data_IF_476042928353
#
_entry.id   IF_476042928353
#
_cell.length_a   1.000
_cell.length_b   1.000
_cell.length_c   1.000
_cell.angle_alpha   90.00
_cell.angle_beta   90.00
_cell.angle_gamma   90.00
#
_symmetry.space_group_name_H-M   'P 1'
#
loop_
_entity.id
_entity.type
_entity.pdbx_description
1 polymer ?
#
# COMPACT_ATOMS: atom_id res chain seq x y z
N UNK A 1 -29.80 -22.65 -12.53
CA UNK A 1 -28.65 -22.91 -11.87
C UNK A 1 -27.99 -21.63 -12.03
N UNK A 2 -27.42 -20.35 -11.28
CA UNK A 2 -26.22 -20.14 -11.79
C UNK A 2 -24.99 -20.42 -11.52
N UNK A 3 -24.41 -20.04 -12.59
CA UNK A 3 -23.23 -21.04 -12.89
C UNK A 3 -21.74 -20.73 -11.34
N UNK A 4 -21.49 -21.79 -10.76
CA UNK A 4 -21.04 -21.72 -9.86
C UNK A 4 -20.02 -20.81 -9.69
N UNK A 5 -20.33 -19.56 -8.90
CA UNK A 5 -18.61 -18.41 -8.80
C UNK A 5 -16.87 -19.17 -8.64
N UNK A 6 -16.67 -18.83 -9.36
CA UNK A 6 -15.08 -19.27 -9.03
C UNK A 6 -14.69 -19.40 -7.85
N UNK A 7 -14.21 -20.29 -7.64
CA UNK A 7 -13.74 -21.17 -6.31
C UNK A 7 -12.30 -21.36 -6.54
N UNK A 8 -11.32 -20.88 -5.26
CA UNK A 8 -10.07 -20.65 -5.39
C UNK A 8 -9.33 -20.61 -4.34
N UNK A 9 -8.59 -21.96 -4.31
CA UNK A 9 -7.97 -22.33 -2.50
C UNK A 9 -6.87 -21.42 -2.35
N UNK A 10 -7.09 -20.08 -1.60
CA UNK A 10 -5.83 -19.53 -1.21
C UNK A 10 -4.94 -19.92 -0.14
N UNK A 11 -3.53 -19.63 -0.56
CA UNK A 11 -2.61 -20.16 -0.12
C UNK A 11 -2.30 -18.91 1.11
N UNK A 12 -2.13 -19.45 1.80
CA UNK A 12 -1.85 -18.97 3.21
C UNK A 12 -0.88 -18.09 3.03
N UNK A 13 -0.36 -16.68 3.05
CA UNK A 13 1.36 -16.49 2.57
C UNK A 13 0.98 -15.66 3.86
N UNK A 14 2.56 -16.50 4.50
CA UNK A 14 3.21 -15.59 5.69
C UNK A 14 3.59 -14.53 5.10
N UNK A 15 2.79 -13.13 5.71
CA UNK A 15 3.64 -12.01 4.80
C UNK A 15 4.85 -11.52 5.19
N UNK A 16 6.31 -11.29 4.60
CA UNK A 16 7.50 -11.04 4.45
C UNK A 16 7.78 -10.29 5.67
N UNK A 17 6.72 -9.50 5.75
CA UNK A 17 6.81 -8.54 6.88
C UNK A 17 6.54 -9.64 8.27
N UNK A 18 7.03 -9.61 8.96
CA UNK A 18 6.93 -9.86 10.72
C UNK A 18 5.68 -9.18 11.53
N UNK A 19 5.92 -8.42 11.05
CA UNK A 19 4.52 -7.55 11.53
C UNK A 19 2.93 -7.62 11.37
N UNK A 20 2.65 -7.82 9.87
CA UNK A 20 1.92 -8.37 9.33
C UNK A 20 1.60 -9.65 9.92
N UNK A 21 0.63 -9.46 11.31
CA UNK A 21 0.09 -10.73 11.82
C UNK A 21 -1.02 -11.65 10.31
N UNK A 22 -1.13 -12.86 10.53
CA UNK A 22 -1.75 -13.68 9.42
C UNK A 22 -3.40 -13.20 8.42
N UNK A 23 -2.92 -12.16 8.04
CA UNK A 23 -3.69 -11.80 6.32
C UNK A 23 -4.20 -12.58 5.52
N UNK A 24 -5.58 -13.28 5.68
CA UNK A 24 -5.48 -13.67 3.82
C UNK A 24 -6.33 -12.74 2.84
N UNK A 25 -5.36 -12.47 1.76
CA UNK A 25 -6.03 -11.82 0.59
C UNK A 25 -6.10 -12.42 -0.37
N UNK A 26 -6.62 -11.32 -1.92
CA UNK A 26 -6.45 -11.81 -2.84
C UNK A 26 -6.27 -10.82 -4.04
N UNK A 27 -5.49 -10.44 -4.07
CA UNK A 27 -4.63 -9.13 -5.12
C UNK A 27 -4.20 -9.87 -5.81
N UNK A 28 -4.15 -8.46 -7.21
CA UNK A 28 -3.90 -8.63 -8.47
C UNK A 28 -3.33 -7.25 -8.99
N UNK A 29 -2.64 -6.80 -9.72
CA UNK A 29 -2.37 -5.58 -10.29
C UNK A 29 -2.48 -5.84 -12.04
N UNK A 30 -2.80 -4.43 -12.48
CA UNK A 30 -3.27 -4.59 -13.99
C UNK A 30 -2.84 -3.35 -14.68
N UNK A 31 -2.60 -3.38 -16.21
CA UNK A 31 -2.20 -1.88 -16.61
C UNK A 31 -3.47 -1.50 -17.45
N UNK A 32 -4.52 -1.76 -17.20
CA UNK A 32 -5.87 -1.43 -17.58
C UNK A 32 -6.95 -1.80 -16.66
N UNK A 33 -8.23 -1.03 -16.48
CA UNK A 33 -9.52 -1.35 -15.83
C UNK A 33 -9.61 -2.46 -16.60
N UNK A 34 -9.65 -2.97 -17.33
CA UNK A 34 -10.44 -3.79 -18.46
C UNK A 34 -9.94 -5.36 -17.86
N UNK A 35 -8.24 -4.75 -17.70
CA UNK A 35 -7.66 -6.32 -17.35
C UNK A 35 -7.76 -6.77 -15.56
N UNK A 36 -7.80 -6.05 -14.72
CA UNK A 36 -8.47 -6.13 -13.86
C UNK A 36 -9.40 -6.64 -13.36
N UNK A 37 -10.43 -5.43 -13.94
CA UNK A 37 -12.15 -6.45 -14.25
C UNK A 37 -12.44 -7.74 -14.69
N UNK A 38 -10.96 -8.42 -15.78
CA UNK A 38 -10.89 -9.68 -15.98
C UNK A 38 -10.96 -10.36 -15.78
N UNK A 39 -9.79 -10.00 -14.53
CA UNK A 39 -8.80 -11.06 -13.36
C UNK A 39 -9.81 -10.88 -12.34
N UNK A 40 -10.36 -9.71 -11.77
CA UNK A 40 -10.93 -9.81 -10.68
C UNK A 40 -12.21 -8.98 -10.78
N UNK A 41 -13.55 -9.63 -11.23
CA UNK A 41 -14.85 -8.61 -12.03
C UNK A 41 -15.14 -8.21 -10.76
N UNK A 42 -16.05 -6.97 -10.54
CA UNK A 42 -16.48 -6.30 -9.48
C UNK A 42 -17.86 -7.12 -9.21
N UNK A 43 -18.10 -6.84 -7.60
CA UNK A 43 -18.63 -7.47 -7.17
C UNK A 43 -18.64 -8.49 -5.77
N UNK A 44 -19.11 -9.64 -4.71
CA UNK A 44 -18.93 -9.68 -3.89
C UNK A 44 -17.92 -10.90 -3.39
N UNK A 45 -17.30 -10.50 -2.91
CA UNK A 45 -15.88 -11.65 -2.33
C UNK A 45 -16.35 -12.62 -1.38
N UNK A 46 -16.56 -13.79 -1.08
CA UNK A 46 -16.71 -14.16 0.35
C UNK A 46 -15.19 -15.38 0.72
N UNK A 47 -14.66 -14.78 1.50
CA UNK A 47 -13.38 -15.32 2.04
C UNK A 47 -14.00 -16.32 2.88
N UNK A 48 -13.47 -17.65 3.05
CA UNK A 48 -14.43 -18.50 4.10
C UNK A 48 -12.82 -19.38 4.57
N UNK A 49 -12.81 -19.68 5.93
CA UNK A 49 -11.83 -20.18 6.56
C UNK A 49 -12.17 -20.50 8.24
N UNK A 50 -11.21 -21.49 8.47
CA UNK A 50 -11.43 -22.27 9.73
C UNK A 50 -10.65 -21.63 11.04
N UNK A 51 -11.19 -21.23 11.96
CA UNK A 51 -10.42 -20.98 13.26
C UNK A 51 -10.01 -21.89 13.71
N UNK A 52 -9.01 -21.79 14.81
CA UNK A 52 -8.18 -22.96 15.26
C UNK A 52 -8.82 -23.31 16.21
N UNK A 53 -10.51 -23.07 16.36
CA UNK A 53 -11.21 -24.04 17.50
C UNK A 53 -11.72 -24.76 16.63
N UNK A 54 -11.64 -25.07 15.73
CA UNK A 54 -12.72 -26.12 14.06
C UNK A 54 -14.05 -25.02 13.85
N UNK A 55 -14.30 -23.95 14.04
CA UNK A 55 -15.51 -23.27 13.57
C UNK A 55 -15.17 -22.80 12.32
N UNK A 56 -15.97 -23.25 10.83
CA UNK A 56 -15.84 -22.42 9.87
C UNK A 56 -16.32 -20.86 9.61
N UNK A 57 -15.98 -19.76 9.28
CA UNK A 57 -16.18 -18.56 8.93
C UNK A 57 -15.99 -18.18 7.77
N UNK A 58 -17.22 -17.49 7.51
CA UNK A 58 -16.98 -17.14 5.71
C UNK A 58 -17.25 -15.48 5.94
N UNK A 59 -16.17 -14.75 5.72
CA UNK A 59 -16.69 -13.35 5.94
C UNK A 59 -16.56 -12.99 3.84
N UNK A 60 -17.65 -11.66 3.82
CA UNK A 60 -17.75 -10.94 2.37
C UNK A 60 -17.15 -9.33 2.48
N UNK A 61 -16.49 -9.30 1.42
CA UNK A 61 -16.09 -7.76 1.12
C UNK A 61 -16.90 -7.51 -0.56
N UNK A 62 -17.15 -6.36 -0.57
CA UNK A 62 -17.46 -5.66 -1.88
C UNK A 62 -16.98 -4.98 -2.37
N UNK A 63 -16.21 -4.65 -3.71
CA UNK A 63 -15.85 -3.70 -4.53
C UNK A 63 -16.44 -2.76 -5.18
N UNK A 64 -18.10 -2.29 -4.66
CA UNK A 64 -18.70 -1.64 -4.57
C UNK A 64 -18.81 -1.09 -6.48
N UNK A 65 -18.81 -0.13 -6.80
CA UNK A 65 -19.03 0.77 -7.64
C UNK A 65 -17.73 0.73 -8.24
N UNK A 66 -16.39 -0.12 -8.61
CA UNK A 66 -15.33 0.17 -8.75
C UNK A 66 -15.04 1.48 -9.06
N UNK A 67 -14.53 2.53 -8.27
CA UNK A 67 -14.27 4.20 -8.25
C UNK A 67 -12.35 4.01 -7.32
N UNK A 68 -11.79 4.25 -8.76
CA UNK A 68 -10.40 4.32 -7.86
C UNK A 68 -9.77 5.90 -7.70
N UNK A 69 -8.78 6.23 -6.81
CA UNK A 69 -8.82 7.58 -6.60
C UNK A 69 -7.98 8.00 -7.83
N UNK A 70 -7.43 9.13 -8.47
CA UNK A 70 -6.51 9.67 -9.21
C UNK A 70 -5.31 9.34 -8.81
N UNK A 71 -3.79 9.48 -9.44
CA UNK A 71 -3.28 8.15 -8.78
C UNK A 71 -2.00 9.39 -8.56
N UNK A 72 -1.33 9.41 -7.50
CA UNK A 72 -0.63 10.51 -7.07
C UNK A 72 0.38 10.83 -7.76
N UNK A 73 0.84 12.30 -7.30
CA UNK A 73 1.95 13.10 -7.56
C UNK A 73 2.66 13.26 -6.56
N UNK A 74 3.76 12.75 -7.04
CA UNK A 74 5.48 13.10 -6.06
C UNK A 74 6.14 14.05 -6.14
N UNK A 75 6.46 14.65 -5.42
CA UNK A 75 7.32 15.77 -4.92
C UNK A 75 8.19 15.35 -3.88
N UNK A 76 9.55 15.98 -4.04
CA UNK A 76 10.57 15.71 -3.18
C UNK A 76 10.59 16.88 -2.70
N UNK A 77 11.20 17.35 -1.00
CA UNK A 77 11.10 18.58 -0.49
C UNK A 77 12.42 18.47 0.15
N UNK A 78 13.20 19.51 0.37
CA UNK A 78 14.22 18.77 1.40
C UNK A 78 14.81 20.28 1.78
N UNK A 79 15.20 20.90 3.21
CA UNK A 79 15.16 22.23 3.42
C UNK A 79 14.39 23.17 2.88
N UNK A 80 12.88 22.98 2.51
CA UNK A 80 11.79 23.99 2.39
C UNK A 80 11.76 24.07 0.81
N UNK A 81 13.16 23.58 0.19
CA UNK A 81 12.73 23.47 -1.71
C UNK A 81 12.67 22.26 -2.18
N UNK A 82 11.49 22.24 -3.24
CA UNK A 82 11.52 21.14 -4.46
C UNK A 82 13.04 20.90 -4.54
N UNK A 83 13.12 19.39 -4.94
CA UNK A 83 14.41 18.93 -5.32
C UNK A 83 13.65 18.31 -6.38
N UNK A 84 15.33 17.83 -7.69
CA UNK A 84 14.76 16.82 -8.42
C UNK A 84 15.32 15.58 -7.84
N UNK A 85 14.56 14.43 -8.45
CA UNK A 85 15.11 13.26 -8.18
C UNK A 85 16.29 12.44 -7.90
N UNK A 86 17.33 13.44 -8.57
CA UNK A 86 18.79 12.95 -8.72
C UNK A 86 19.32 13.66 -7.35
N UNK A 87 18.74 14.34 -6.50
CA UNK A 87 19.18 15.32 -5.80
C UNK A 87 18.89 15.06 -5.05
N UNK A 88 18.44 13.93 -4.23
CA UNK A 88 18.27 13.63 -2.58
C UNK A 88 19.91 13.36 -2.02
N UNK A 89 19.92 14.46 -1.05
CA UNK A 89 20.66 14.63 -0.08
C UNK A 89 20.31 13.56 1.04
N UNK A 90 21.36 12.24 1.41
CA UNK A 90 20.23 11.31 2.67
C UNK A 90 20.64 11.99 4.20
N UNK A 91 21.73 12.88 3.69
CA UNK A 91 21.98 13.62 5.74
C UNK A 91 20.65 14.32 5.94
N UNK A 92 19.71 15.12 5.17
CA UNK A 92 18.73 15.67 5.33
C UNK A 92 17.14 14.79 5.28
N UNK A 93 16.55 15.41 6.33
CA UNK A 93 15.15 14.82 6.12
C UNK A 93 14.72 14.95 4.97
N UNK A 94 13.98 13.66 4.18
CA UNK A 94 13.57 14.12 2.82
C UNK A 94 11.70 14.24 3.20
N UNK A 95 11.41 15.21 2.56
CA UNK A 95 9.68 15.62 2.61
C UNK A 95 8.74 14.34 1.96
N UNK A 96 8.45 13.94 1.13
CA UNK A 96 7.53 13.17 0.11
C UNK A 96 6.20 13.68 0.42
N UNK A 97 5.60 14.50 -0.56
CA UNK A 97 4.18 15.29 -0.52
C UNK A 97 3.98 15.38 -1.79
N UNK A 98 2.51 15.04 -1.72
CA UNK A 98 1.64 15.63 -3.12
C UNK A 98 0.16 16.52 -2.75
N UNK A 99 -0.28 16.55 -4.01
CA UNK A 99 -1.30 17.72 -3.80
C UNK A 99 -2.44 17.06 -3.37
N UNK A 100 -3.24 17.82 -2.47
CA UNK A 100 -4.76 17.28 -1.70
C UNK A 100 -5.43 16.49 -2.29
N UNK A 101 -5.45 15.05 -2.43
CA UNK A 101 -6.51 14.37 -2.93
C UNK A 101 -7.78 14.90 -2.97
N UNK A 102 -8.53 14.70 -4.22
CA UNK A 102 -10.22 14.91 -4.61
C UNK A 102 -10.89 14.32 -4.06
N UNK A 103 -10.50 12.74 -4.06
CA UNK A 103 -11.05 11.32 -3.81
C UNK A 103 -10.81 11.01 -1.53
N UNK A 104 -10.74 9.98 -1.21
CA UNK A 104 -10.45 9.86 0.85
C UNK A 104 -11.23 10.35 0.97
N UNK A 105 -11.88 9.34 2.41
CA UNK A 105 -12.97 9.55 3.47
C UNK A 105 -12.71 8.83 4.57
N UNK A 106 -13.32 9.36 5.49
CA UNK A 106 -13.11 8.25 6.87
C UNK A 106 -14.04 7.05 6.63
N UNK A 107 -13.97 6.28 7.34
CA UNK A 107 -14.86 4.90 7.38
C UNK A 107 -15.87 5.40 8.53
N UNK A 108 -17.51 5.21 7.65
CA UNK A 108 -18.71 5.47 8.24
C UNK A 108 -18.80 3.98 9.38
N UNK A 109 -18.28 3.02 9.05
CA UNK A 109 -17.93 1.31 9.81
C UNK A 109 -17.62 2.00 11.39
N UNK A 110 -15.87 3.03 11.07
CA UNK A 110 -15.04 3.50 11.72
C UNK A 110 -14.20 2.05 12.14
N UNK A 111 -13.97 1.11 11.13
CA UNK A 111 -12.92 0.08 11.31
C UNK A 111 -11.62 0.80 10.46
N UNK A 112 -11.53 1.21 9.15
CA UNK A 112 -10.68 1.58 8.44
C UNK A 112 -10.34 2.83 7.41
N UNK A 113 -10.11 3.94 8.02
CA UNK A 113 -10.46 4.91 6.92
C UNK A 113 -9.91 4.94 5.77
N UNK A 114 -9.97 5.53 4.27
CA UNK A 114 -9.56 5.43 3.62
C UNK A 114 -7.57 6.04 3.49
N UNK A 115 -6.74 4.68 2.91
CA UNK A 115 -5.55 5.42 3.40
C UNK A 115 -4.33 5.68 1.92
N UNK A 116 -3.24 5.84 2.62
CA UNK A 116 -2.25 6.73 1.49
C UNK A 116 -1.19 5.46 2.00
N UNK A 117 -0.31 5.13 0.73
CA UNK A 117 0.98 4.76 1.27
C UNK A 117 2.34 4.51 0.19
N UNK A 118 3.17 5.35 0.95
CA UNK A 118 4.11 5.43 0.84
C UNK A 118 5.75 3.96 1.04
N UNK A 119 5.83 3.77 -0.05
CA UNK A 119 7.38 2.97 0.23
C UNK A 119 8.29 3.20 -0.44
N UNK A 120 9.59 2.48 0.10
CA UNK A 120 10.77 3.13 -1.21
C UNK A 120 11.72 1.49 -0.77
N UNK A 121 11.74 0.94 -1.82
CA UNK A 121 12.66 -0.24 -1.95
C UNK A 121 14.13 0.47 -2.54
N UNK A 122 15.09 -0.38 -1.59
CA UNK A 122 16.52 -0.95 -2.73
C UNK A 122 16.40 -1.89 -2.95
N UNK A 123 17.69 -2.00 -4.11
CA UNK A 123 18.09 -3.12 -4.51
C UNK A 123 18.23 -4.57 -3.87
N UNK A 124 18.25 -4.62 -2.70
CA UNK A 124 18.50 -5.60 -1.93
C UNK A 124 17.28 -5.99 -0.53
N UNK A 125 16.80 -4.74 -0.25
CA UNK A 125 15.60 -4.74 0.49
C UNK A 125 14.30 -4.28 0.31
N UNK A 126 13.57 -4.75 0.35
CA UNK A 126 12.28 -4.28 -0.24
C UNK A 126 11.60 -3.57 1.26
N UNK A 127 10.61 -2.68 1.08
CA UNK A 127 10.42 -1.61 2.24
C UNK A 127 11.79 -0.93 3.15
N UNK A 128 12.96 -0.90 2.65
CA UNK A 128 13.51 0.38 3.39
C UNK A 128 13.20 1.17 4.32
N UNK A 129 12.03 1.98 3.57
CA UNK A 129 10.92 2.41 4.18
C UNK A 129 9.45 1.95 4.27
N UNK A 130 8.86 2.11 4.87
CA UNK A 130 7.03 2.38 4.61
C UNK A 130 6.59 3.18 5.45
N UNK A 131 5.46 3.98 5.01
CA UNK A 131 4.43 4.68 6.22
C UNK A 131 4.04 3.66 6.70
N UNK A 132 4.30 2.58 7.41
CA UNK A 132 3.08 1.73 8.35
C UNK A 132 2.69 1.18 7.60
N UNK A 133 1.61 -0.17 8.09
CA UNK A 133 0.19 -0.75 7.18
C UNK A 133 -0.77 -0.69 8.08
N UNK A 134 -1.89 -0.94 8.17
CA UNK A 134 -3.36 -0.66 9.12
C UNK A 134 -3.10 -2.15 10.09
N UNK A 135 -3.60 -2.03 10.98
CA UNK A 135 -4.09 -3.19 11.97
C UNK A 135 -2.23 -3.74 12.58
N UNK A 136 -1.22 -3.21 11.63
CA UNK A 136 0.52 -3.44 12.61
C UNK A 136 0.80 -2.61 13.59
N UNK A 137 0.41 -1.44 12.79
CA UNK A 137 1.18 -0.24 13.25
C UNK A 137 -0.13 1.29 13.59
N UNK A 138 0.12 2.20 14.47
CA UNK A 138 -0.87 3.00 14.77
C UNK A 138 -0.40 4.40 13.79
N UNK A 139 0.40 4.24 13.37
CA UNK A 139 0.89 5.61 12.96
C UNK A 139 1.11 5.63 11.31
N UNK A 140 0.18 4.93 10.53
CA UNK A 140 -0.30 4.75 8.96
C UNK A 140 -1.09 5.76 8.49
N UNK A 141 -0.58 6.68 7.09
CA UNK A 141 -1.45 7.28 6.84
C UNK A 141 -2.80 7.07 6.33
N UNK A 142 -3.71 7.67 6.84
CA UNK A 142 -5.04 7.73 5.88
C UNK A 142 -4.79 9.25 4.96
N UNK A 143 -6.31 9.52 4.20
CA UNK A 143 -6.42 10.33 3.28
C UNK A 143 -6.50 11.60 3.61
N UNK A 144 -6.21 12.12 4.91
CA UNK A 144 -5.69 12.95 5.74
C UNK A 144 -4.64 13.53 5.37
N UNK A 145 -3.42 12.39 5.32
CA UNK A 145 -1.99 12.90 4.84
C UNK A 145 -1.71 13.36 3.71
N UNK A 146 -0.68 14.97 3.95
CA UNK A 146 -0.56 15.41 2.58
C UNK A 146 0.98 15.67 2.48
N UNK A 147 1.23 14.42 3.19
CA UNK A 147 3.04 14.27 3.26
C UNK A 147 3.74 13.51 4.36
N UNK A 148 4.64 12.73 3.74
CA UNK A 148 5.36 11.75 4.62
C UNK A 148 6.89 12.28 4.53
N UNK A 149 7.84 11.60 6.08
CA UNK A 149 9.07 12.59 6.23
C UNK A 149 9.93 11.22 6.13
N UNK A 150 11.00 10.76 4.95
CA UNK A 150 11.87 10.17 5.83
C UNK A 150 13.01 10.77 6.62
N UNK A 151 13.66 9.95 7.64
CA UNK A 151 14.83 10.42 8.80
C UNK A 151 15.43 10.98 7.74
N UNK A 152 16.39 11.49 8.06
CA UNK A 152 17.86 11.72 7.28
C UNK A 152 18.52 10.43 8.09
N UNK A 153 19.53 9.88 7.26
CA UNK A 153 20.38 8.61 7.05
C UNK A 153 19.69 7.53 6.98
N UNK A 154 18.58 7.23 6.82
CA UNK A 154 17.74 6.59 6.58
C UNK A 154 17.91 5.86 4.96
N UNK A 155 18.08 6.55 4.09
CA UNK A 155 18.93 6.23 2.66
C UNK A 155 20.75 5.87 2.94
N UNK A 156 21.21 5.31 1.72
CA UNK A 156 22.15 5.50 1.53
C UNK A 156 23.05 6.58 0.91
N UNK A 157 24.18 6.97 0.60
CA UNK A 157 24.19 8.09 0.07
C UNK A 157 24.97 7.09 -1.69
N UNK A 158 24.98 7.99 -2.33
CA UNK A 158 25.01 7.61 -4.11
C UNK A 158 24.13 6.49 -4.67
N UNK A 159 22.85 5.75 -4.00
CA UNK A 159 22.27 4.83 -4.52
C UNK A 159 21.22 5.24 -5.13
N UNK A 160 20.66 4.43 -5.46
CA UNK A 160 19.18 4.21 -6.67
C UNK A 160 18.51 2.99 -5.72
N UNK A 161 17.28 4.30 -5.41
CA UNK A 161 16.12 3.58 -4.72
C UNK A 161 14.84 3.65 -6.06
N UNK A 162 13.94 2.72 -5.83
CA UNK A 162 12.49 2.54 -6.41
C UNK A 162 11.13 3.15 -5.38
N UNK A 163 10.41 3.82 -5.33
CA UNK A 163 9.51 3.74 -4.76
C UNK A 163 7.98 4.11 -4.99
N UNK A 164 7.34 4.46 -4.33
CA UNK A 164 5.25 4.14 -4.80
C UNK A 164 4.46 4.91 -3.64
N UNK A 165 4.10 6.06 -4.55
CA UNK A 165 3.22 6.94 -3.22
C UNK A 165 1.77 5.76 -3.94
N UNK A 166 0.89 5.22 -2.69
CA UNK A 166 -0.56 4.64 -3.15
C UNK A 166 -2.04 5.63 -2.27
N UNK A 167 -2.53 6.25 -3.27
CA UNK A 167 -4.05 6.31 -2.55
C UNK A 167 -4.86 5.08 -2.81
N UNK A 168 -5.64 4.69 -2.05
CA UNK A 168 -6.27 3.17 -1.73
C UNK A 168 -7.30 3.76 -0.92
N UNK A 169 -8.44 3.32 -2.10
CA UNK A 169 -10.17 3.75 -1.56
C UNK A 169 -10.43 2.30 -1.25
N UNK A 170 -11.16 2.64 0.13
CA UNK A 170 -12.35 1.33 0.48
C UNK A 170 -13.22 0.98 0.74
N UNK A 171 -14.02 0.77 -0.42
CA UNK A 171 -15.34 0.71 -0.66
C UNK A 171 -16.48 0.05 0.24
N UNK A 172 -15.45 -1.04 1.32
CA UNK A 172 -16.05 -1.95 2.52
C UNK A 172 -15.25 -2.09 3.46
N UNK A 173 -15.48 -1.81 4.24
CA UNK A 173 -14.44 -2.53 5.60
C UNK A 173 -15.85 -2.79 6.86
N UNK A 174 -15.81 -3.95 7.63
CA UNK A 174 -16.26 -3.99 8.65
C UNK A 174 -15.73 -5.12 9.81
N UNK A 175 -16.14 -5.12 10.96
CA UNK A 175 -15.79 -5.84 11.36
C UNK A 175 -16.56 -7.10 12.27
N UNK A 176 -16.46 -7.87 12.08
CA UNK A 176 -17.24 -9.29 12.56
C UNK A 176 -16.33 -10.25 13.90
N UNK A 177 -17.02 -10.20 14.82
CA UNK A 177 -16.16 -11.12 15.66
C UNK A 177 -14.98 -10.89 15.69
N UNK A 178 -14.57 -9.12 15.60
CA UNK A 178 -13.47 -8.89 16.02
C UNK A 178 -12.04 -9.32 15.06
N UNK A 179 -12.90 -9.78 13.27
CA UNK A 179 -11.66 -9.81 12.21
C UNK A 179 -12.79 -8.90 11.35
N UNK A 180 -11.33 -8.05 11.11
CA UNK A 180 -11.45 -6.90 10.45
C UNK A 180 -11.63 -7.55 8.57
N UNK A 181 -12.10 -7.00 7.87
CA UNK A 181 -12.45 -7.27 6.52
C UNK A 181 -12.52 -5.95 5.56
N UNK A 182 -12.13 -6.02 4.50
CA UNK A 182 -12.33 -4.84 3.62
C UNK A 182 -11.79 -5.44 2.21
N UNK A 183 -12.76 -4.92 1.19
CA UNK A 183 -11.86 -4.26 -0.20
C UNK A 183 -11.15 -2.88 -0.12
N UNK A 184 -9.90 -3.01 -1.21
CA UNK A 184 -9.05 -1.74 -1.59
C UNK A 184 -9.48 -1.91 -3.01
N UNK A 185 -9.67 -0.76 -3.76
CA UNK A 185 -9.06 0.15 -5.12
C UNK A 185 -7.57 0.92 -4.57
N UNK A 186 -6.88 0.92 -5.51
CA UNK A 186 -6.21 2.05 -5.17
C UNK A 186 -5.54 2.19 -6.26
N UNK A 187 -4.89 3.28 -6.38
CA UNK A 187 -4.19 4.17 -7.45
C UNK A 187 -2.26 4.32 -6.70
N UNK A 188 -1.64 3.72 -7.77
CA UNK A 188 -0.19 4.44 -7.17
C UNK A 188 0.34 4.84 -8.35
N UNK A 189 1.37 5.30 -8.05
CA UNK A 189 2.47 6.43 -9.08
C UNK A 189 4.19 5.66 -8.48
N UNK A 190 4.69 5.06 -9.44
CA UNK A 190 5.90 4.24 -8.97
C UNK A 190 6.91 5.59 -9.72
N UNK A 191 8.41 5.74 -9.02
CA UNK A 191 9.59 6.53 -9.41
C UNK A 191 10.56 5.80 -9.02
N UNK A 192 11.88 5.90 -9.77
CA UNK A 192 12.91 5.78 -9.27
C UNK A 192 13.81 7.19 -9.00
N UNK A 193 14.82 7.33 -7.97
CA UNK A 193 15.27 7.74 -8.14
C UNK A 193 16.98 7.69 -7.03
N UNK A 194 17.73 9.02 -7.05
CA UNK A 194 18.86 8.83 -6.67
C UNK A 194 19.21 9.43 -5.28
N UNK A 195 20.15 9.03 -4.54
CA UNK A 195 20.89 9.99 -3.87
C UNK A 195 22.08 10.67 -3.77
N UNK A 196 22.50 11.63 -3.40
CA UNK A 196 23.82 12.03 -3.48
C UNK A 196 24.75 11.66 -2.86
N UNK A 197 25.80 11.74 -2.93
CA UNK A 197 27.15 11.22 -2.62
C UNK A 197 28.15 10.44 -3.08
N UNK A 198 28.73 9.16 -2.49
CA UNK A 198 29.43 8.15 -3.35
C UNK A 198 29.18 7.33 -3.28
N UNK A 199 28.79 6.59 -4.27
CA UNK A 199 28.14 5.07 -4.41
C UNK A 199 29.16 4.47 -3.73
N UNK A 200 28.62 3.32 -3.24
CA UNK A 200 29.52 1.92 -2.82
C UNK A 200 28.78 1.14 -3.61
N UNK A 201 29.90 0.70 -4.47
CA UNK A 201 29.42 -0.42 -5.60
C UNK A 201 29.29 -1.55 -4.98
N UNK A 202 29.27 -1.70 -3.61
CA UNK A 202 29.14 -2.96 -3.05
C UNK A 202 27.41 -2.99 -2.80
N UNK A 203 26.71 -2.19 -2.03
CA UNK A 203 26.04 -1.89 -2.09
C UNK A 203 24.47 -3.24 -2.44
N UNK A 204 24.52 -3.36 -4.13
CA UNK A 204 23.45 -3.99 -4.55
C UNK A 204 23.98 -5.33 -4.73
N UNK A 205 25.83 -5.64 -4.43
CA UNK A 205 26.26 -7.18 -4.76
C UNK A 205 25.97 -7.64 -3.76
N UNK A 206 25.09 -7.71 -2.63
CA UNK A 206 25.05 -8.09 -1.26
C UNK A 206 24.31 -9.54 -1.23
#
# INVERSE_FOLDING_TARGET
>A
PEPPGDVRDLLYRHSESEEIGDVMYLSGTAESIEELDRSFPPGVYTFSFRMGSGDAVSRSVNFGDRQFAKQPLIIFIQNDHRIAIDQVDPAVDLVITWPPFEEGRADDNRVLDDLIFVAIDSCIVEDVVHSGRPFEKEDYLTYLATEYVVSANTLQHGQQYSMYVEHAILPDTHSESGIPAFATLAASTYMDFTTTGETDPSYCQQ
#
